data_IF_293518340138
#
_entry.id   IF_293518340138
#
_cell.length_a   1.000
_cell.length_b   1.000
_cell.length_c   1.000
_cell.angle_alpha   90.00
_cell.angle_beta   90.00
_cell.angle_gamma   90.00
#
_symmetry.space_group_name_H-M   'P 1'
#
loop_
_entity.id
_entity.type
_entity.pdbx_description
1 polymer ?
#
# COMPACT_ATOMS: atom_id res chain seq x y z
N UNK A 1 15.77 -6.77 7.99
CA UNK A 1 15.20 -5.65 7.65
C UNK A 1 14.58 -5.68 6.52
N UNK A 2 13.06 -4.90 6.46
CA UNK A 2 12.27 -4.97 5.15
C UNK A 2 12.24 -4.58 4.26
N UNK A 3 12.12 -5.18 2.91
CA UNK A 3 11.68 -4.57 1.79
C UNK A 3 10.48 -3.87 1.27
N UNK A 4 10.59 -2.62 0.47
CA UNK A 4 9.82 -1.67 -0.33
C UNK A 4 10.17 -1.66 -1.94
N UNK A 5 8.89 -2.09 -2.85
CA UNK A 5 9.33 -1.81 -3.74
C UNK A 5 7.81 -0.51 -4.36
N UNK A 6 8.13 -0.25 -5.24
CA UNK A 6 7.73 0.98 -5.93
C UNK A 6 7.61 1.11 -8.08
N UNK A 7 6.36 0.38 -8.14
CA UNK A 7 6.45 1.00 -10.05
C UNK A 7 5.41 1.70 -10.60
N UNK A 8 5.69 2.56 -11.15
CA UNK A 8 4.75 3.70 -12.12
C UNK A 8 4.85 3.87 -13.61
N UNK A 9 4.20 3.61 -14.03
CA UNK A 9 4.24 3.65 -15.77
C UNK A 9 3.75 5.52 -15.83
N UNK A 10 4.66 6.28 -16.50
CA UNK A 10 4.26 7.62 -16.51
C UNK A 10 3.15 7.46 -17.47
N UNK A 11 2.54 6.77 -18.47
CA UNK A 11 1.54 6.85 -19.23
C UNK A 11 0.78 5.14 -19.35
N UNK A 12 0.53 4.67 -20.18
CA UNK A 12 0.69 3.60 -20.40
C UNK A 12 1.68 2.68 -20.31
N UNK A 13 1.58 1.25 -20.09
CA UNK A 13 2.87 0.33 -19.69
C UNK A 13 3.48 0.25 -21.63
N UNK A 14 4.68 0.49 -21.27
CA UNK A 14 5.40 0.62 -22.71
C UNK A 14 5.61 -0.67 -23.47
N UNK A 15 5.18 -1.33 -24.79
CA UNK A 15 5.33 -2.42 -25.19
C UNK A 15 6.87 -3.21 -24.98
N UNK A 16 7.54 -2.67 -25.03
CA UNK A 16 9.40 -3.48 -24.77
C UNK A 16 9.36 -3.60 -22.99
N UNK A 17 7.93 -3.25 -22.37
CA UNK A 17 8.57 -3.58 -20.89
C UNK A 17 7.31 -4.97 -20.72
N UNK A 18 8.33 -5.92 -20.64
CA UNK A 18 7.35 -7.32 -21.23
C UNK A 18 6.15 -7.38 -19.39
N UNK A 19 6.66 -7.08 -18.72
CA UNK A 19 6.16 -7.71 -17.39
C UNK A 19 4.75 -6.85 -17.01
N UNK A 20 3.60 -7.49 -16.46
CA UNK A 20 2.78 -6.91 -16.21
C UNK A 20 3.01 -5.93 -14.71
N UNK A 21 2.66 -5.20 -14.37
CA UNK A 21 3.02 -3.98 -12.98
C UNK A 21 3.43 -5.31 -12.07
N UNK A 22 2.12 -6.56 -11.72
CA UNK A 22 2.12 -7.04 -10.55
C UNK A 22 3.33 -8.17 -10.05
N UNK A 23 3.13 -8.53 -11.77
CA UNK A 23 4.91 -9.64 -11.64
C UNK A 23 6.07 -8.52 -11.70
N UNK A 24 6.27 -7.20 -12.57
CA UNK A 24 7.07 -6.81 -12.07
C UNK A 24 7.59 -6.57 -10.42
N UNK A 25 6.37 -5.72 -9.52
CA UNK A 25 6.57 -5.51 -8.70
C UNK A 25 7.10 -7.15 -7.90
N UNK A 26 6.31 -8.08 -8.17
CA UNK A 26 6.34 -9.50 -7.20
C UNK A 26 8.41 -10.02 -7.89
N UNK A 27 8.81 -9.80 -8.80
CA UNK A 27 10.48 -9.87 -9.09
C UNK A 27 11.26 -8.82 -8.61
N UNK A 28 10.91 -7.81 -7.72
CA UNK A 28 11.53 -6.87 -7.52
C UNK A 28 11.55 -7.39 -5.54
N UNK A 29 10.68 -7.76 -5.12
CA UNK A 29 10.39 -8.50 -4.03
C UNK A 29 11.35 -10.13 -3.76
N UNK A 30 10.70 -10.69 -4.67
CA UNK A 30 11.13 -11.84 -4.61
C UNK A 30 13.12 -11.74 -4.61
N UNK A 31 14.00 -11.18 -5.17
CA UNK A 31 14.94 -10.45 -5.58
C UNK A 31 15.93 -9.79 -3.96
N UNK A 32 14.42 -9.47 -3.36
CA UNK A 32 14.90 -8.87 -2.04
C UNK A 32 14.51 -9.69 -1.14
N UNK A 33 14.10 -11.18 -1.19
CA UNK A 33 13.61 -11.82 0.03
C UNK A 33 14.56 -11.96 1.17
N UNK A 34 15.64 -11.83 0.92
CA UNK A 34 16.69 -12.04 2.09
C UNK A 34 17.04 -11.19 3.09
N UNK A 35 16.10 -10.14 3.13
CA UNK A 35 15.23 -8.90 3.78
C UNK A 35 14.86 -9.47 4.42
N UNK A 36 13.68 -9.88 4.15
CA UNK A 36 12.68 -10.69 5.42
C UNK A 36 11.05 -11.65 4.47
N UNK A 37 11.44 -12.77 4.81
CA UNK A 37 10.71 -13.67 4.48
C UNK A 37 9.30 -14.34 4.68
N UNK A 38 8.93 -12.87 5.55
CA UNK A 38 7.53 -13.90 6.91
C UNK A 38 6.57 -13.35 6.18
N UNK A 39 6.35 -12.23 5.38
CA UNK A 39 4.78 -11.82 4.93
C UNK A 39 5.14 -11.09 3.82
N UNK A 40 4.54 -10.72 2.47
CA UNK A 40 4.58 -10.17 1.26
C UNK A 40 3.00 -9.60 1.20
N UNK A 41 3.36 -8.28 0.30
CA UNK A 41 2.11 -7.53 -0.23
C UNK A 41 2.06 -6.46 -1.01
N UNK A 42 0.93 -6.50 -1.41
CA UNK A 42 0.82 -5.06 -2.73
C UNK A 42 -0.30 -4.67 -2.88
N UNK A 43 -0.23 -3.10 -3.23
CA UNK A 43 -1.12 -2.12 -2.79
C UNK A 43 -0.79 -1.71 -4.73
N UNK A 44 -2.08 -2.17 -5.42
CA UNK A 44 -2.51 -2.14 -6.43
C UNK A 44 -3.63 -1.32 -7.35
N UNK A 45 -3.28 -0.45 -8.10
CA UNK A 45 -4.44 0.77 -8.62
C UNK A 45 -4.88 -0.05 -10.14
N UNK A 46 -6.44 -0.36 -9.88
CA UNK A 46 -7.01 -0.98 -10.87
C UNK A 46 -7.89 0.73 -11.83
N UNK A 47 -8.00 0.96 -12.24
CA UNK A 47 -8.90 1.91 -13.04
C UNK A 47 -10.10 2.43 -12.08
N UNK A 48 -10.20 3.95 -11.59
CA UNK A 48 -11.12 3.74 -10.90
C UNK A 48 -12.67 3.55 -11.52
N UNK A 49 -13.78 3.35 -10.27
CA UNK A 49 -15.36 2.88 -10.65
C UNK A 49 -15.65 3.94 -10.08
N UNK A 50 -16.51 4.70 -10.97
CA UNK A 50 -17.86 6.03 -10.89
C UNK A 50 -18.59 5.59 -9.82
N UNK A 51 -18.98 5.89 -8.83
CA UNK A 51 -19.93 5.63 -7.37
C UNK A 51 -19.70 4.29 -7.01
N UNK A 52 -18.65 3.82 -7.16
CA UNK A 52 -18.34 2.47 -6.29
C UNK A 52 -16.74 2.59 -6.09
N UNK A 53 -16.80 1.42 -4.62
CA UNK A 53 -16.02 1.44 -3.82
C UNK A 53 -15.46 -0.20 -3.89
N UNK A 54 -13.99 -0.40 -4.34
CA UNK A 54 -13.40 -1.76 -3.62
C UNK A 54 -12.72 -1.78 -2.25
N UNK A 55 -13.82 -2.69 -1.53
CA UNK A 55 -13.48 -2.81 -0.47
C UNK A 55 -12.86 -4.57 -0.41
N UNK A 56 -11.44 -4.08 0.74
CA UNK A 56 -11.18 -5.54 1.32
C UNK A 56 -11.37 -5.74 2.59
N UNK A 57 -11.56 -7.11 2.99
CA UNK A 57 -11.74 -7.73 4.10
C UNK A 57 -10.84 -8.79 4.77
N UNK A 58 -10.62 -9.02 5.75
CA UNK A 58 -9.10 -10.04 5.88
C UNK A 58 -10.69 -11.55 6.68
N UNK A 59 -10.76 -12.02 6.23
CA UNK A 59 -11.16 -13.19 6.79
C UNK A 59 -10.63 -14.45 7.40
N UNK A 60 -10.84 -15.30 8.20
CA UNK A 60 -10.55 -16.44 8.62
C UNK A 60 -10.79 -17.61 7.38
N UNK A 61 -10.06 -17.96 6.58
CA UNK A 61 -10.41 -18.75 5.68
C UNK A 61 -9.97 -20.13 5.89
N UNK A 62 -9.31 -20.57 7.27
CA UNK A 62 -9.61 -21.92 7.81
C UNK A 62 -10.78 -21.95 8.71
N UNK A 63 -11.53 -21.17 8.85
CA UNK A 63 -12.55 -21.05 9.85
C UNK A 63 -13.90 -20.91 9.34
N UNK A 64 -14.97 -20.02 9.89
CA UNK A 64 -16.43 -19.80 9.37
C UNK A 64 -15.90 -18.48 8.15
N UNK A 65 -15.32 -18.47 7.12
CA UNK A 65 -15.19 -17.86 6.30
C UNK A 65 -16.61 -17.31 5.57
N UNK A 66 -17.47 -18.35 5.71
CA UNK A 66 -18.97 -17.45 5.27
C UNK A 66 -19.72 -16.60 6.14
N UNK A 67 -19.59 -17.07 7.37
CA UNK A 67 -20.24 -16.10 8.65
C UNK A 67 -19.56 -14.99 8.69
N UNK A 68 -18.41 -14.57 8.92
CA UNK A 68 -17.80 -13.42 8.40
C UNK A 68 -18.00 -12.33 7.25
N UNK A 69 -18.21 -13.11 5.51
CA UNK A 69 -18.40 -12.48 4.81
C UNK A 69 -20.21 -12.44 4.60
N UNK A 70 -20.83 -12.98 5.71
CA UNK A 70 -22.36 -12.10 5.68
C UNK A 70 -22.29 -11.51 6.56
N UNK A 71 -21.51 -11.45 7.59
CA UNK A 71 -21.36 -10.34 8.67
C UNK A 71 -20.90 -8.82 7.88
N UNK A 72 -20.07 -8.76 6.97
CA UNK A 72 -19.19 -7.80 5.95
C UNK A 72 -20.37 -7.25 5.41
N UNK A 73 -22.15 -8.50 4.79
CA UNK A 73 -22.76 -7.97 3.66
C UNK A 73 -23.33 -6.84 4.99
N UNK A 74 -24.04 -7.68 6.40
CA UNK A 74 -24.88 -6.90 7.13
C UNK A 74 -24.60 -5.34 7.75
N UNK A 75 -23.24 -5.41 7.77
CA UNK A 75 -22.03 -4.32 7.94
C UNK A 75 -22.62 -3.29 6.84
N UNK A 76 -22.28 -3.38 5.62
CA UNK A 76 -22.35 -2.50 4.66
C UNK A 76 -23.77 -2.40 3.97
N UNK A 77 -24.99 -2.95 4.24
CA UNK A 77 -26.20 -2.88 3.92
C UNK A 77 -26.70 -2.14 4.86
N UNK A 78 -26.36 -2.15 6.50
CA UNK A 78 -26.66 -1.47 7.19
C UNK A 78 -26.25 0.33 7.13
N UNK A 79 -24.95 0.38 6.62
CA UNK A 79 -24.91 2.06 6.18
C UNK A 79 -25.51 2.19 4.85
N UNK A 80 -25.90 1.38 4.01
CA UNK A 80 -27.02 2.08 2.87
C UNK A 80 -26.04 1.49 1.44
N UNK A 81 -24.34 0.80 1.94
CA UNK A 81 -23.53 0.51 0.94
C UNK A 81 -24.77 -0.77 -0.01
N UNK A 82 -24.46 -0.89 -1.14
CA UNK A 82 -25.13 -2.31 -2.11
C UNK A 82 -23.79 -3.11 -2.50
N UNK A 83 -23.38 -4.11 -2.33
CA UNK A 83 -22.66 -5.05 -2.66
C UNK A 83 -23.33 -5.98 -4.50
N UNK A 84 -21.98 -5.65 -5.11
CA UNK A 84 -22.42 -5.46 -6.33
C UNK A 84 -21.86 -6.82 -6.82
N UNK A 85 -20.44 -7.01 -6.48
CA UNK A 85 -19.73 -8.72 -6.71
C UNK A 85 -19.15 -8.64 -5.34
N UNK A 86 -18.11 -10.19 -5.23
CA UNK A 86 -16.94 -10.70 -4.27
C UNK A 86 -16.47 -11.46 -4.70
N UNK A 87 -15.13 -11.25 -4.22
CA UNK A 87 -13.82 -12.53 -4.69
C UNK A 87 -13.68 -13.03 -3.13
N UNK A 88 -13.35 -14.19 -3.12
CA UNK A 88 -12.46 -14.62 -1.95
C UNK A 88 -10.92 -15.00 -2.58
N UNK A 89 -10.00 -14.66 -2.16
CA UNK A 89 -8.83 -14.37 -2.41
C UNK A 89 -7.77 -14.58 -0.76
N UNK A 90 -7.49 -15.95 -0.85
CA UNK A 90 -6.68 -16.48 0.08
C UNK A 90 -7.59 -16.47 1.68
N UNK A 91 -6.89 -15.46 2.41
CA UNK A 91 -7.36 -15.06 3.63
C UNK A 91 -8.34 -14.05 3.57
N UNK A 92 -8.41 -13.52 2.54
CA UNK A 92 -9.65 -11.62 2.24
C UNK A 92 -10.86 -12.22 1.34
N UNK A 93 -11.62 -11.10 1.79
CA UNK A 93 -12.86 -11.02 0.70
C UNK A 93 -12.81 -9.92 0.23
N UNK A 94 -12.64 -9.44 -1.18
CA UNK A 94 -12.76 -8.05 -2.11
C UNK A 94 -14.16 -8.49 -2.30
N UNK A 95 -14.93 -7.41 -1.96
CA UNK A 95 -16.09 -6.89 -2.84
C UNK A 95 -15.98 -5.41 -3.47
N UNK A 96 -16.92 -5.29 -4.35
CA UNK A 96 -17.30 -3.94 -5.26
C UNK A 96 -18.51 -3.60 -4.67
N UNK A 97 -18.73 -2.19 -3.90
CA UNK A 97 -19.97 -1.68 -3.70
C UNK A 97 -20.18 -0.23 -3.79
N UNK A 98 -21.48 -0.46 -4.28
CA UNK A 98 -22.20 1.03 -4.81
C UNK A 98 -22.53 1.91 -3.62
N UNK A 99 -21.72 2.98 -3.43
CA UNK A 99 -21.69 3.91 -1.86
C UNK A 99 -21.46 5.22 -2.49
N UNK A 100 -21.54 6.24 -2.26
CA UNK A 100 -21.65 7.54 -2.77
C UNK A 100 -21.70 8.46 -1.51
N UNK A 101 -21.53 7.86 -0.19
CA UNK A 101 -21.44 8.60 1.05
C UNK A 101 -19.89 8.58 1.89
N UNK A 102 -19.70 9.51 2.90
CA UNK A 102 -18.15 9.77 3.80
C UNK A 102 -17.75 8.55 4.02
N UNK A 103 -16.64 8.13 3.07
CA UNK A 103 -15.91 6.96 3.23
C UNK A 103 -15.36 7.04 5.03
N UNK A 104 -14.96 8.45 5.60
CA UNK A 104 -14.53 7.90 6.94
C UNK A 104 -15.90 7.35 8.02
N UNK A 105 -16.67 7.85 7.95
CA UNK A 105 -18.37 7.52 8.67
C UNK A 105 -18.70 6.43 8.08
N UNK A 106 -18.49 5.69 7.14
CA UNK A 106 -18.62 4.17 6.63
C UNK A 106 -17.56 3.45 7.85
N UNK A 107 -16.40 3.69 7.42
CA UNK A 107 -15.27 2.95 8.13
C UNK A 107 -15.80 2.94 9.42
N UNK A 108 -15.84 4.31 10.39
CA UNK A 108 -16.41 3.98 11.67
C UNK A 108 -17.47 3.30 12.19
N UNK A 109 -18.41 3.20 10.87
CA UNK A 109 -20.02 2.29 11.33
C UNK A 109 -19.37 1.11 11.58
N UNK A 110 -18.25 0.37 10.68
CA UNK A 110 -17.99 -0.64 10.47
C UNK A 110 -16.83 -1.47 11.27
N UNK A 111 -15.66 -0.88 11.09
CA UNK A 111 -14.26 -1.14 11.64
C UNK A 111 -14.79 -2.24 13.20
N UNK A 112 -15.91 -1.73 14.15
CA UNK A 112 -16.04 -2.90 15.32
C UNK A 112 -16.10 -4.12 14.77
N UNK A 113 -17.08 -4.18 13.67
CA UNK A 113 -17.96 -5.74 13.37
C UNK A 113 -16.85 -6.58 12.08
N UNK A 114 -15.48 -6.26 11.60
CA UNK A 114 -15.16 -6.27 10.56
C UNK A 114 -14.09 -5.62 10.69
N UNK A 115 -13.25 -6.66 9.97
CA UNK A 115 -11.05 -6.20 9.38
C UNK A 115 -11.56 -5.58 8.05
N UNK A 116 -11.11 -4.72 8.05
CA UNK A 116 -10.84 -4.17 6.95
C UNK A 116 -9.17 -4.13 6.27
N UNK A 117 -8.86 -4.40 5.05
CA UNK A 117 -7.64 -4.13 4.48
C UNK A 117 -7.48 -2.96 3.84
N UNK A 118 -8.53 -2.32 2.90
CA UNK A 118 -8.29 -1.28 2.60
C UNK A 118 -9.85 -0.90 1.65
N UNK A 119 -10.23 0.45 1.70
CA UNK A 119 -10.92 0.75 0.83
C UNK A 119 -10.35 1.58 -0.13
N UNK A 120 -10.88 1.80 -1.50
CA UNK A 120 -10.92 2.77 -2.72
C UNK A 120 -11.57 2.50 -3.87
N UNK A 121 -11.08 3.97 -4.82
CA UNK A 121 -12.25 3.61 -6.14
C UNK A 121 -11.13 3.18 -6.98
N UNK A 122 -9.90 2.67 -6.58
CA UNK A 122 -8.73 2.17 -7.47
C UNK A 122 -7.82 1.52 -6.64
N UNK A 123 -7.60 1.65 -5.68
CA UNK A 123 -6.92 1.08 -4.76
C UNK A 123 -7.74 -1.09 -4.30
N UNK A 124 -6.71 -1.89 -4.44
CA UNK A 124 -7.05 -2.84 -3.86
C UNK A 124 -5.55 -3.60 -3.37
N UNK A 125 -5.25 -3.66 -1.80
CA UNK A 125 -4.29 -4.01 -1.09
C UNK A 125 -4.69 -5.81 -0.83
N UNK A 126 -3.65 -6.26 -1.79
CA UNK A 126 -3.10 -8.00 -1.26
C UNK A 126 -2.14 -7.96 -0.28
N UNK A 127 -2.31 -8.80 0.92
CA UNK A 127 -0.94 -9.04 1.96
C UNK A 127 -1.56 -10.69 2.42
N UNK A 128 -0.66 -11.50 2.82
CA UNK A 128 -0.47 -12.76 3.40
C UNK A 128 0.70 -12.81 4.16
N UNK A 129 0.98 -14.42 5.03
CA UNK A 129 2.03 -14.48 5.18
C UNK A 129 2.49 -15.60 4.12
N UNK A 130 3.69 -15.22 4.02
CA UNK A 130 4.88 -16.10 2.92
C UNK A 130 5.19 -15.27 2.03
N UNK A 131 6.32 -15.75 1.17
CA UNK A 131 7.01 -15.26 0.04
C UNK A 131 5.91 -15.26 -1.23
N UNK A 132 6.93 -13.75 -1.50
CA UNK A 132 6.05 -13.29 -3.03
C UNK A 132 5.98 -14.08 -4.53
N UNK A 133 6.33 -15.22 -4.23
CA UNK A 133 5.94 -16.34 -5.44
C UNK A 133 4.98 -17.40 -5.16
N UNK A 134 5.40 -18.01 -3.80
CA UNK A 134 3.70 -18.79 -3.60
C UNK A 134 2.72 -17.56 -3.98
N UNK A 135 2.77 -16.84 -3.45
CA UNK A 135 1.22 -15.48 -2.69
C UNK A 135 1.17 -15.35 -4.23
N UNK A 136 1.90 -14.42 -5.42
CA UNK A 136 1.71 -14.21 -6.42
C UNK A 136 0.50 -15.15 -7.15
N UNK A 137 0.43 -16.17 -7.50
CA UNK A 137 -0.63 -17.09 -8.15
C UNK A 137 -1.59 -17.37 -7.57
N UNK A 138 -1.15 -17.50 -6.18
CA UNK A 138 -2.66 -17.73 -5.43
C UNK A 138 -3.69 -16.19 -5.21
N UNK A 139 -3.28 -15.48 -5.79
CA UNK A 139 -3.89 -14.14 -5.43
C UNK A 139 -3.78 -13.07 -7.05
N UNK A 140 -3.67 -14.19 -7.97
CA UNK A 140 -3.67 -13.61 -9.47
C UNK A 140 -2.79 -12.30 -9.41
N UNK A 141 -1.99 -12.09 -8.56
CA UNK A 141 -1.19 -10.89 -8.68
C UNK A 141 -0.11 -10.93 -9.99
N UNK A 142 -0.25 -12.34 -10.82
CA UNK A 142 0.96 -11.50 -11.91
C UNK A 142 0.07 -11.27 -12.98
N UNK A 143 -1.40 -11.48 -12.94
CA UNK A 143 -2.11 -10.67 -14.09
C UNK A 143 -2.55 -9.36 -13.78
N UNK A 144 -2.02 -8.81 -12.96
CA UNK A 144 -2.42 -7.63 -13.07
C UNK A 144 -1.45 -6.48 -13.58
N UNK A 145 -2.52 -5.96 -14.43
CA UNK A 145 -1.60 -5.13 -15.30
C UNK A 145 -2.16 -3.60 -15.56
N UNK A 146 -2.39 -2.99 -14.09
CA UNK A 146 -2.52 -1.77 -13.52
C UNK A 146 -1.15 -1.08 -14.24
N UNK A 147 -1.18 0.81 -13.97
CA UNK A 147 -0.01 1.32 -14.37
C UNK A 147 0.76 1.42 -13.37
N UNK A 148 0.01 1.51 -11.76
CA UNK A 148 0.98 1.36 -10.79
C UNK A 148 0.75 0.88 -9.64
N UNK A 149 1.78 0.62 -8.76
CA UNK A 149 1.37 -0.23 -7.15
C UNK A 149 2.63 -0.21 -6.54
N UNK A 150 2.58 -0.45 -5.67
CA UNK A 150 3.55 -0.56 -4.49
C UNK A 150 3.86 -1.93 -3.85
N UNK A 151 4.62 -2.19 -3.12
CA UNK A 151 4.85 -4.06 -2.36
C UNK A 151 5.86 -3.36 -1.32
N UNK A 152 5.48 -4.85 -0.89
CA UNK A 152 6.69 -4.66 0.40
C UNK A 152 6.88 -6.60 0.98
N UNK A 153 7.67 -6.73 1.60
CA UNK A 153 8.15 -7.92 2.30
C UNK A 153 8.64 -7.54 3.67
N UNK A 154 7.86 -8.06 4.94
CA UNK A 154 8.19 -7.95 6.13
C UNK A 154 9.52 -8.66 6.45
N UNK A 155 10.40 -7.94 7.60
CA UNK A 155 10.78 -9.37 8.32
C UNK A 155 10.35 -8.78 9.84
N UNK A 156 9.80 -9.74 10.91
CA UNK A 156 9.59 -9.36 12.01
C UNK A 156 10.16 -9.78 13.03
N UNK A 157 10.32 -8.70 13.52
CA UNK A 157 11.52 -8.37 14.49
C UNK A 157 10.84 -8.39 16.37
N UNK A 158 9.87 -7.68 16.47
CA UNK A 158 9.35 -7.78 17.69
C UNK A 158 7.18 -7.87 17.65
N UNK A 159 7.18 -8.19 16.43
CA UNK A 159 5.29 -8.37 16.20
C UNK A 159 5.30 -9.73 15.35
N UNK A 160 3.78 -10.38 15.79
CA UNK A 160 3.45 -11.50 15.60
C UNK A 160 3.73 -11.33 13.95
N UNK A 161 3.74 -13.25 13.06
CA UNK A 161 4.02 -13.16 11.86
C UNK A 161 2.22 -13.30 11.76
N UNK A 162 1.41 -12.62 11.12
CA UNK A 162 0.16 -11.88 10.56
C UNK A 162 -0.16 -11.36 9.44
N UNK A 163 -1.26 -12.01 8.60
CA UNK A 163 -1.98 -11.49 7.38
C UNK A 163 -1.81 -9.83 7.71
N UNK A 164 -2.19 -9.04 8.91
CA UNK A 164 -2.90 -7.55 9.46
C UNK A 164 -1.44 -7.05 10.20
N UNK A 165 -0.29 -7.84 9.63
CA UNK A 165 0.76 -6.98 10.57
C UNK A 165 1.73 -6.77 9.24
N UNK A 166 1.43 -7.46 8.07
CA UNK A 166 1.66 -7.44 6.90
C UNK A 166 1.67 -6.47 6.07
N UNK A 167 2.40 -5.43 5.32
CA UNK A 167 2.21 -4.17 4.38
C UNK A 167 1.97 -4.96 2.98
N UNK A 168 1.09 -3.82 2.54
CA UNK A 168 1.21 -2.38 2.65
C UNK A 168 -0.24 -1.99 3.88
N UNK A 169 -0.47 -1.05 4.35
CA UNK A 169 -0.78 -0.27 4.77
C UNK A 169 -1.80 0.69 4.42
N UNK A 170 -3.64 0.54 4.38
CA UNK A 170 -4.34 1.46 3.99
C UNK A 170 -4.45 2.87 4.74
N UNK A 171 -4.35 4.23 4.44
CA UNK A 171 -5.31 5.40 5.20
C UNK A 171 -6.48 5.39 5.88
N UNK A 172 -6.66 4.09 6.85
CA UNK A 172 -8.14 4.21 7.39
C UNK A 172 -8.48 5.73 7.34
N UNK A 173 -10.23 5.49 6.59
CA UNK A 173 -10.79 6.87 6.92
C UNK A 173 -10.71 7.15 5.38
N UNK A 174 -10.14 6.63 4.41
CA UNK A 174 -9.72 7.27 3.06
C UNK A 174 -9.64 6.86 2.34
N UNK A 175 -10.55 6.85 0.88
CA UNK A 175 -10.05 6.40 -0.39
C UNK A 175 -8.70 6.53 -1.41
N UNK A 176 -8.34 5.15 -1.51
CA UNK A 176 -7.01 4.79 -2.59
C UNK A 176 -5.75 5.78 -1.70
N UNK A 177 -5.26 5.83 -1.03
CA UNK A 177 -4.05 6.13 0.01
C UNK A 177 -3.69 5.13 0.71
N UNK A 178 -2.25 4.39 0.22
CA UNK A 178 -1.61 3.41 1.09
C UNK A 178 -0.41 3.59 0.94
N UNK A 179 0.64 2.70 2.04
CA UNK A 179 1.60 3.24 2.28
C UNK A 179 2.28 1.65 2.56
N UNK A 180 4.08 2.04 2.07
CA UNK A 180 5.01 0.72 2.41
C UNK A 180 6.36 1.55 3.46
N UNK A 181 6.43 1.25 3.99
CA UNK A 181 7.84 1.59 4.73
C UNK A 181 8.67 0.80 5.37
N UNK A 182 9.79 1.23 4.91
CA UNK A 182 11.05 0.28 6.06
C UNK A 182 11.66 1.00 6.91
N UNK A 183 11.75 1.02 8.21
CA UNK A 183 12.41 1.92 9.21
C UNK A 183 11.34 1.65 10.41
N UNK A 184 11.14 2.62 11.40
CA UNK A 184 10.50 2.96 12.51
C UNK A 184 10.62 4.47 13.27
N UNK A 185 9.48 4.90 13.33
CA UNK A 185 9.09 6.26 13.87
C UNK A 185 9.16 6.09 15.55
N UNK A 186 10.01 7.34 15.69
CA UNK A 186 10.45 7.46 17.32
C UNK A 186 9.20 7.94 17.87
N UNK A 187 8.26 9.05 17.11
CA UNK A 187 6.99 9.43 17.54
C UNK A 187 5.88 9.54 17.28
N UNK A 188 5.74 7.88 17.03
CA UNK A 188 4.61 7.25 16.54
C UNK A 188 3.29 7.69 17.72
N UNK A 189 3.67 7.15 18.89
CA UNK A 189 2.73 7.27 19.77
C UNK A 189 1.94 8.98 19.95
N UNK A 190 2.90 9.96 19.85
CA UNK A 190 2.67 11.36 19.81
C UNK A 190 1.75 11.88 19.01
N UNK A 191 2.31 11.39 17.44
CA UNK A 191 1.66 11.68 16.56
C UNK A 191 0.32 10.83 16.13
N UNK A 192 -0.03 9.58 16.79
CA UNK A 192 -1.23 9.09 16.72
C UNK A 192 -2.21 9.68 17.74
N UNK A 193 -1.65 9.88 18.90
CA UNK A 193 -2.28 10.78 19.97
C UNK A 193 -2.80 12.16 18.93
N UNK A 194 -2.32 13.02 18.22
CA UNK A 194 -2.99 14.11 17.85
C UNK A 194 -3.60 13.52 16.46
N UNK A 195 -3.93 13.03 15.50
CA UNK A 195 -4.67 12.41 14.54
C UNK A 195 -6.30 11.81 15.45
N UNK A 196 -5.60 11.06 16.31
CA UNK A 196 -7.20 10.64 17.00
C UNK A 196 -7.74 12.05 17.31
N UNK A 197 -7.28 12.49 18.06
CA UNK A 197 -7.99 13.78 18.66
C UNK A 197 -8.71 14.93 17.51
N UNK A 198 -8.33 14.61 16.49
CA UNK A 198 -8.92 15.26 15.12
C UNK A 198 -9.70 14.31 14.23
N UNK A 199 -10.08 13.13 14.96
CA UNK A 199 -11.00 12.41 14.79
C UNK A 199 -10.69 10.91 14.15
N UNK A 200 -9.07 11.40 14.00
CA UNK A 200 -8.75 9.99 12.33
C UNK A 200 -8.63 8.35 13.73
N UNK A 201 -9.29 7.66 12.86
CA UNK A 201 -8.99 5.82 13.52
C UNK A 201 -8.03 5.41 12.68
N UNK A 202 -7.63 4.46 13.20
CA UNK A 202 -6.64 3.29 13.49
C UNK A 202 -7.00 2.01 13.30
N UNK A 203 -6.59 0.93 12.55
CA UNK A 203 -7.04 -0.38 13.22
C UNK A 203 -5.72 -1.36 13.71
N UNK A 204 -4.80 -0.68 13.47
CA UNK A 204 -3.70 -1.62 13.67
C UNK A 204 -2.55 -0.44 14.62
N UNK A 205 -1.55 -1.19 15.27
CA UNK A 205 -0.52 -0.30 16.39
C UNK A 205 0.95 -0.20 15.18
N UNK A 206 1.03 -0.67 13.59
CA UNK A 206 1.97 0.14 13.26
C UNK A 206 2.15 1.51 12.96
N UNK A 207 3.54 1.61 12.55
CA UNK A 207 3.39 2.96 12.58
C UNK A 207 3.61 3.03 10.62
N UNK A 208 3.56 2.41 10.09
CA UNK A 208 3.19 2.52 8.39
C UNK A 208 1.75 3.09 8.37
N UNK A 209 0.58 2.41 9.50
CA UNK A 209 -0.59 2.78 9.40
C UNK A 209 -1.12 4.48 9.72
N UNK A 210 0.18 5.48 10.35
CA UNK A 210 0.23 6.48 10.74
C UNK A 210 1.01 6.89 9.65
N UNK A 211 1.62 6.90 9.07
CA UNK A 211 2.07 7.47 7.58
C UNK A 211 0.86 7.68 6.96
N UNK A 212 0.36 6.62 6.56
CA UNK A 212 -1.03 6.47 5.77
C UNK A 212 -2.07 7.86 6.21
N UNK A 213 -2.47 7.75 6.95
CA UNK A 213 -3.46 8.57 7.70
C UNK A 213 -3.32 9.76 7.70
N UNK A 214 -1.43 10.24 8.15
CA UNK A 214 -1.00 11.50 8.33
C UNK A 214 -1.14 12.02 6.70
N UNK A 215 -0.70 11.64 6.15
CA UNK A 215 -0.57 12.07 4.76
C UNK A 215 -2.25 12.04 4.55
N UNK A 216 -3.15 11.51 4.48
CA UNK A 216 -4.27 11.65 4.02
C UNK A 216 -4.80 12.58 4.46
N UNK A 217 -5.12 12.66 6.00
CA UNK A 217 -5.69 13.74 6.55
C UNK A 217 -4.40 15.21 6.09
N UNK A 218 -3.74 15.31 5.76
CA UNK A 218 -3.21 16.73 5.51
C UNK A 218 -3.91 16.64 4.41
N UNK A 219 -3.62 15.73 3.14
CA UNK A 219 -4.65 16.36 2.02
C UNK A 219 -6.13 16.50 2.02
N UNK A 220 -6.49 16.26 2.93
CA UNK A 220 -8.43 16.55 3.15
C UNK A 220 -7.91 17.96 4.01
N UNK A 221 -7.40 18.25 4.04
CA UNK A 221 -7.16 19.07 4.95
C UNK A 221 -6.75 20.67 3.75
N UNK A 222 -6.51 20.12 2.61
CA UNK A 222 -6.37 20.94 1.51
C UNK A 222 -4.87 21.64 0.92
N UNK A 223 -3.32 20.41 1.74
CA UNK A 223 -2.55 19.89 1.13
C UNK A 223 -2.85 19.04 0.38
N UNK A 224 -1.62 19.67 -0.89
CA UNK A 224 -1.45 18.49 -1.75
C UNK A 224 -0.46 17.17 -1.31
N UNK A 225 -0.21 16.65 -2.04
CA UNK A 225 0.66 15.14 -1.90
C UNK A 225 2.07 15.88 -1.65
N UNK A 226 2.15 16.52 -2.04
CA UNK A 226 4.03 16.71 -2.35
C UNK A 226 4.10 17.64 -1.36
N UNK A 227 2.92 18.83 -0.45
CA UNK A 227 3.40 19.11 0.83
C UNK A 227 2.92 18.26 1.80
N UNK A 228 2.04 17.61 1.46
CA UNK A 228 2.04 16.23 2.65
C UNK A 228 3.45 15.43 2.81
N UNK A 229 3.82 15.32 1.60
CA UNK A 229 5.24 14.51 1.92
C UNK A 229 6.68 15.17 2.45
N UNK A 230 6.25 16.64 2.22
CA UNK A 230 7.46 17.67 2.88
C UNK A 230 7.12 18.02 4.25
N UNK A 231 5.87 18.13 4.38
CA UNK A 231 5.88 18.12 6.32
C UNK A 231 6.19 17.02 6.91
N UNK A 232 5.53 15.99 6.23
CA UNK A 232 6.20 14.47 6.71
C UNK A 232 7.38 14.52 7.12
N UNK A 233 8.44 14.60 6.56
CA UNK A 233 9.82 14.64 6.99
C UNK A 233 10.59 15.80 8.14
N UNK A 234 9.21 16.23 8.12
CA UNK A 234 9.20 17.62 9.69
C UNK A 234 8.99 17.64 10.87
N UNK A 235 7.34 16.64 10.82
CA UNK A 235 6.66 16.25 11.77
C UNK A 235 7.03 14.79 11.85
N UNK A 236 7.40 13.83 11.15
CA UNK A 236 8.14 12.37 11.46
C UNK A 236 8.80 12.44 12.20
N UNK A 237 8.89 11.66 12.94
CA UNK A 237 10.76 11.46 13.53
C UNK A 237 10.90 9.74 13.52
N UNK A 238 12.44 9.56 13.09
CA UNK A 238 13.13 8.26 13.48
C UNK A 238 14.06 8.04 12.18
N UNK A 239 14.11 6.51 11.63
CA UNK A 239 14.87 6.09 10.85
C UNK A 239 13.96 5.37 9.93
N UNK A 240 13.59 6.22 8.90
CA UNK A 240 12.79 5.62 7.85
C UNK A 240 12.98 5.46 6.30
N UNK A 241 12.42 4.88 5.55
CA UNK A 241 12.16 5.11 3.91
C UNK A 241 10.84 4.45 3.85
N UNK A 242 9.79 5.64 3.05
CA UNK A 242 9.05 4.98 2.93
C UNK A 242 8.46 5.32 1.19
N UNK A 243 7.51 4.32 0.74
CA UNK A 243 6.30 4.77 -0.38
C UNK A 243 5.25 5.17 0.09
N UNK A 244 4.69 6.09 -0.73
CA UNK A 244 3.04 6.45 -0.41
C UNK A 244 2.61 6.02 -1.87
N UNK A 245 1.42 5.23 -2.34
CA UNK A 245 0.29 5.55 -3.32
C UNK A 245 -0.82 5.94 -3.43
N UNK A 246 -1.49 6.66 -4.32
CA UNK A 246 -2.42 7.39 -4.48
C UNK A 246 -3.20 6.96 -5.65
N UNK A 247 -4.07 7.00 -6.12
CA UNK A 247 -5.16 7.01 -7.43
C UNK A 247 -3.80 7.35 -8.30
N UNK A 248 -3.23 8.28 -8.69
CA UNK A 248 -2.58 8.33 -9.74
C UNK A 248 -1.49 9.18 -9.58
N UNK A 249 -0.68 8.37 -8.62
CA UNK A 249 0.74 8.68 -7.93
C UNK A 249 1.24 8.16 -7.17
N UNK A 250 2.90 8.32 -6.98
CA UNK A 250 3.81 7.30 -6.28
C UNK A 250 4.68 8.32 -5.83
N UNK A 251 4.69 8.80 -4.39
CA UNK A 251 5.58 9.73 -3.81
C UNK A 251 6.84 8.50 -3.09
N UNK A 252 7.70 9.44 -2.32
CA UNK A 252 8.59 8.31 -1.27
C UNK A 252 9.17 10.14 -0.53
N UNK A 253 9.78 9.35 0.87
CA UNK A 253 10.34 10.33 1.20
C UNK A 253 11.38 9.44 2.29
N UNK A 254 12.38 10.42 2.26
CA UNK A 254 14.05 9.53 3.11
C UNK A 254 14.15 10.79 4.01
N UNK A 255 14.04 10.23 5.66
CA UNK A 255 14.69 10.36 6.71
C UNK A 255 15.99 10.96 6.29
N UNK A 256 16.97 12.03 7.70
CA UNK A 256 17.34 12.46 7.86
C UNK A 256 18.77 11.86 8.03
N UNK A 257 18.52 11.47 8.39
CA UNK A 257 19.79 9.82 8.72
C UNK A 257 20.46 8.66 7.61
N UNK A 258 19.09 8.76 7.07
CA UNK A 258 19.20 8.09 5.54
C UNK A 258 19.32 6.76 5.55
N UNK A 259 19.23 6.38 6.86
CA UNK A 259 19.81 4.72 7.41
C UNK A 259 18.92 3.42 6.77
N UNK A 260 18.09 3.78 5.93
CA UNK A 260 17.00 2.72 5.46
C UNK A 260 17.06 2.86 3.81
N UNK A 261 17.75 1.81 3.35
CA UNK A 261 18.32 1.97 1.62
C UNK A 261 17.24 2.18 0.82
N UNK A 262 17.12 3.06 0.03
CA UNK A 262 16.31 3.37 -1.18
C UNK A 262 16.93 3.88 -2.55
N UNK A 263 16.56 2.76 -3.28
CA UNK A 263 17.28 2.96 -5.05
C UNK A 263 16.18 3.35 -5.94
N UNK A 264 16.13 3.89 -6.91
CA UNK A 264 15.38 4.43 -7.83
C UNK A 264 16.33 4.13 -9.26
N UNK A 265 15.03 4.08 -10.29
CA UNK A 265 15.63 3.77 -11.61
C UNK A 265 14.60 4.67 -12.72
N UNK A 266 14.86 5.45 -13.01
CA UNK A 266 13.47 6.50 -13.82
C UNK A 266 14.39 6.35 -15.27
N UNK A 267 13.22 6.40 -16.32
CA UNK A 267 13.43 6.82 -17.50
C UNK A 267 12.23 7.68 -18.24
N UNK A 268 12.40 7.62 -19.62
CA UNK A 268 10.81 8.31 -19.84
C UNK A 268 9.43 7.96 -19.57
N UNK A 269 9.28 6.56 -19.76
CA UNK A 269 8.31 5.45 -19.86
C UNK A 269 7.75 5.45 -18.04
N UNK A 270 8.51 5.04 -17.52
CA UNK A 270 9.08 4.47 -16.10
C UNK A 270 9.93 5.04 -14.64
N UNK A 271 9.00 4.97 -13.72
CA UNK A 271 9.96 5.16 -12.49
C UNK A 271 9.60 3.69 -11.80
N UNK A 272 10.88 3.55 -11.75
CA UNK A 272 10.96 1.71 -9.99
C UNK A 272 11.43 2.01 -9.01
N UNK A 273 11.24 1.34 -7.78
CA UNK A 273 12.39 1.94 -6.44
C UNK A 273 11.98 0.71 -5.72
N UNK A 274 13.68 0.41 -5.43
CA UNK A 274 13.57 -1.09 -4.63
C UNK A 274 14.04 -0.51 -3.14
N UNK A 275 14.18 -1.11 -2.36
CA UNK A 275 15.41 -1.03 -1.13
C UNK A 275 16.53 -1.67 -1.67
N UNK A 276 16.89 -2.13 -2.93
CA UNK A 276 17.90 -2.49 -3.25
C UNK A 276 18.25 -2.73 -4.45
N UNK A 277 19.66 -2.21 -5.18
CA UNK A 277 19.42 -2.57 -6.84
C UNK A 277 19.67 -4.16 -7.22
N UNK A 278 19.89 -4.93 -6.85
CA UNK A 278 19.19 -6.61 -6.94
C UNK A 278 17.74 -6.27 -7.10
N UNK A 279 16.67 -6.04 -6.70
CA UNK A 279 15.36 -5.83 -7.15
C UNK A 279 15.21 -5.19 -8.80
N UNK A 280 15.99 -3.77 -8.57
CA UNK A 280 15.78 -3.47 -10.05
C UNK A 280 16.16 -4.08 -11.40
N UNK A 281 17.18 -4.61 -10.88
CA UNK A 281 18.17 -5.60 -12.06
C UNK A 281 17.19 -6.74 -12.68
N UNK A 282 16.47 -7.34 -11.87
CA UNK A 282 15.17 -8.24 -12.31
C UNK A 282 14.32 -7.54 -13.49
N UNK A 283 14.18 -5.96 -13.36
CA UNK A 283 13.35 -5.99 -14.66
C UNK A 283 13.77 -5.71 -15.96
N UNK A 284 14.77 -5.52 -15.58
CA UNK A 284 16.25 -5.21 -17.04
C UNK A 284 16.97 -6.32 -17.02
N UNK A 285 16.77 -7.85 -17.58
CA UNK A 285 18.02 -8.43 -16.95
C UNK A 285 18.91 -8.15 -18.67
N UNK A 286 20.25 -8.09 -18.45
CA UNK A 286 21.28 -7.91 -19.31
C UNK A 286 21.83 -6.54 -19.47
N UNK A 287 20.90 -5.44 -18.83
CA UNK A 287 20.56 -4.43 -19.11
C UNK A 287 21.49 -3.69 -18.05
N UNK A 288 22.81 -2.61 -18.25
CA UNK A 288 23.32 -2.04 -16.95
C UNK A 288 22.34 -0.34 -16.57
N UNK A 289 21.64 -0.34 -15.36
CA UNK A 289 20.82 0.17 -15.07
C UNK A 289 21.38 2.29 -14.53
N UNK A 290 21.13 2.90 -15.00
CA UNK A 290 21.30 4.20 -13.99
C UNK A 290 20.71 4.61 -12.94
N UNK A 291 21.11 3.31 -12.12
CA UNK A 291 20.37 4.04 -10.87
C UNK A 291 20.82 4.92 -9.93
N UNK A 292 20.56 5.35 -9.03
CA UNK A 292 20.15 6.48 -8.11
C UNK A 292 19.54 6.23 -6.52
N UNK A 293 20.31 6.78 -5.57
CA UNK A 293 19.47 6.25 -4.37
C UNK A 293 19.49 8.01 -3.69
N UNK A 294 17.84 8.39 -3.61
CA UNK A 294 17.95 9.54 -3.16
C UNK A 294 18.68 9.87 -1.50
N UNK A 295 18.97 11.40 -1.92
CA UNK A 295 19.87 12.14 -0.56
C UNK A 295 18.84 12.02 0.69
N UNK A 296 19.57 12.37 2.08
CA UNK A 296 18.90 12.13 2.96
C UNK A 296 17.96 13.35 3.32
N UNK A 297 17.24 13.21 3.79
CA UNK A 297 15.98 14.37 3.92
C UNK A 297 15.86 14.93 2.63
N UNK A 298 14.83 14.26 1.66
CA UNK A 298 14.72 14.14 0.39
C UNK A 298 13.16 13.84 0.50
N UNK A 299 12.40 14.36 -0.40
CA UNK A 299 11.15 13.35 -1.07
C UNK A 299 11.21 13.52 -2.24
N UNK A 300 9.83 13.05 -2.91
CA UNK A 300 9.87 12.96 -4.71
C UNK A 300 8.47 12.33 -4.72
N UNK A 301 7.80 13.04 -6.01
CA UNK A 301 7.05 12.62 -6.30
C UNK A 301 6.69 12.23 -7.61
N UNK A 302 6.15 11.41 -7.98
CA UNK A 302 5.82 11.37 -9.53
C UNK A 302 4.22 10.70 -9.93
N UNK A 303 3.58 11.46 -10.70
CA UNK A 303 2.51 11.27 -11.17
C UNK A 303 2.34 10.88 -12.65
N UNK A 304 1.05 10.00 -12.97
CA UNK A 304 0.80 9.27 -14.14
C UNK A 304 0.31 10.49 -14.99
N UNK A 305 0.65 10.55 -16.10
CA UNK A 305 0.16 11.97 -17.15
C UNK A 305 -1.46 11.08 -17.26
N UNK A 306 -2.33 11.58 -17.79
CA UNK A 306 -3.85 11.69 -17.59
C UNK A 306 -4.22 11.36 -19.03
#
# INVERSE_FOLDING_TARGET
MCAIAGLLFKKARPAHFPMTTGSALTEILDATLHRGPDSAGWALYRPPLEGELRMRFFIDANGDAQKEIAAVHTALEAQGATVLDGEVLGCTYGVRVGFAGDVLALTRAIERRVRLVSIGASLDIIKDVGQPYALAPRYAIHEFDGGHGIAHIRLATESGVHPDTAHPFWACGFADVATVHNGQLTNYWIMRRRLERRGMVFQTENDTELIAVYLAYRMSRGADLEEALRTSLEELDGTYSYLVATRDAIGYAKDKLAAKPMVKYEDEDLIAISSEEVGLNRLFPGRALATSEPAPLTYGLWRRAA
#
